data_IF_114660002470
#
_entry.id   IF_114660002470
#
_cell.length_a   1.000
_cell.length_b   1.000
_cell.length_c   1.000
_cell.angle_alpha   90.00
_cell.angle_beta   90.00
_cell.angle_gamma   90.00
#
_symmetry.space_group_name_H-M   'P 1'
#
loop_
_entity.id
_entity.type
_entity.pdbx_description
1 polymer ?
#
# COMPACT_ATOMS: atom_id res chain seq x y z
N UNK A 1 -34.56 -27.01 0.98
CA UNK A 1 -34.25 -25.69 1.30
C UNK A 1 -33.25 -25.28 1.70
N UNK A 2 -32.44 -24.54 0.86
CA UNK A 2 -31.03 -24.15 0.87
C UNK A 2 -31.04 -22.50 2.01
N UNK A 3 -31.07 -22.84 3.26
CA UNK A 3 -30.84 -21.36 3.91
C UNK A 3 -29.94 -20.55 3.20
N UNK A 4 -30.55 -19.13 3.75
CA UNK A 4 -29.82 -18.06 2.79
C UNK A 4 -28.78 -17.82 3.70
N UNK A 5 -27.46 -18.06 3.19
CA UNK A 5 -25.88 -17.35 4.25
C UNK A 5 -26.84 -16.12 5.13
N UNK A 6 -26.33 -16.25 6.10
CA UNK A 6 -26.27 -15.43 7.34
C UNK A 6 -25.54 -13.95 6.80
N UNK A 7 -26.60 -12.64 7.39
CA UNK A 7 -25.45 -11.71 7.10
C UNK A 7 -24.19 -11.91 7.85
N UNK A 8 -24.34 -12.65 8.53
CA UNK A 8 -22.62 -13.06 9.05
C UNK A 8 -21.38 -13.37 8.28
N UNK A 9 -22.10 -14.78 7.72
CA UNK A 9 -21.34 -15.34 6.48
C UNK A 9 -21.15 -14.80 5.49
N UNK A 10 -21.81 -13.41 4.76
CA UNK A 10 -21.46 -12.46 4.06
C UNK A 10 -20.45 -11.64 4.43
N UNK A 11 -20.71 -11.00 5.25
CA UNK A 11 -19.69 -10.24 6.12
C UNK A 11 -18.13 -10.92 6.29
N UNK A 12 -18.12 -11.82 6.66
CA UNK A 12 -17.04 -13.01 6.52
C UNK A 12 -16.32 -13.28 5.16
N UNK A 13 -16.99 -13.64 4.29
CA UNK A 13 -16.29 -13.51 2.83
C UNK A 13 -16.10 -12.77 2.42
N UNK A 14 -16.88 -11.16 2.69
CA UNK A 14 -16.16 -10.07 2.10
C UNK A 14 -14.98 -9.66 2.91
N UNK A 15 -14.59 -10.01 4.34
CA UNK A 15 -13.33 -9.77 5.10
C UNK A 15 -12.56 -10.82 4.56
N UNK A 16 -12.60 -12.22 4.35
CA UNK A 16 -11.87 -13.15 3.93
C UNK A 16 -11.33 -12.45 2.27
N UNK A 17 -12.08 -11.86 1.79
CA UNK A 17 -11.82 -11.47 0.54
C UNK A 17 -10.83 -10.51 0.56
N UNK A 18 -10.85 -9.39 1.30
CA UNK A 18 -10.03 -8.19 1.70
C UNK A 18 -8.94 -8.44 1.96
N UNK A 19 -9.13 -9.58 2.78
CA UNK A 19 -7.59 -10.64 3.41
C UNK A 19 -7.22 -11.58 2.59
N UNK A 20 -6.86 -11.57 1.76
CA UNK A 20 -6.71 -12.30 0.22
C UNK A 20 -5.51 -11.48 -0.30
N UNK A 21 -5.10 -10.10 -0.10
CA UNK A 21 -4.53 -9.17 -0.84
C UNK A 21 -3.01 -9.61 0.24
N UNK A 22 -2.17 -10.09 0.20
CA UNK A 22 -0.86 -10.05 0.88
C UNK A 22 -0.44 -8.94 1.41
N UNK A 23 -0.50 -8.67 2.69
CA UNK A 23 0.34 -7.69 3.44
C UNK A 23 -0.68 -7.02 4.74
N UNK A 24 0.26 -6.72 6.13
CA UNK A 24 -0.55 -6.43 6.53
C UNK A 24 -1.61 -5.22 6.08
N UNK A 25 -3.10 -4.54 6.66
CA UNK A 25 -3.77 -4.14 6.27
C UNK A 25 -3.30 -2.72 5.98
N UNK A 26 -1.97 -2.41 7.11
CA UNK A 26 -1.11 -1.38 7.18
C UNK A 26 0.22 -1.44 5.85
N UNK A 27 0.38 -2.45 4.81
CA UNK A 27 1.53 -2.73 3.83
C UNK A 27 0.01 -2.47 2.31
N UNK A 28 -0.97 -2.37 2.77
CA UNK A 28 -1.48 -2.19 1.58
C UNK A 28 -2.40 -1.12 1.43
N UNK A 29 -2.44 -0.29 3.13
CA UNK A 29 -2.86 1.37 3.26
C UNK A 29 -1.13 1.81 3.81
N UNK A 30 -0.27 1.24 2.94
CA UNK A 30 1.43 1.96 3.21
C UNK A 30 2.04 1.02 2.06
N UNK A 31 2.05 0.93 0.55
CA UNK A 31 2.94 0.41 -0.74
C UNK A 31 3.49 1.61 -0.78
N UNK A 32 4.55 2.21 0.25
CA UNK A 32 5.74 1.94 0.25
C UNK A 32 6.20 2.74 1.51
N UNK A 33 6.50 1.68 2.34
CA UNK A 33 7.42 2.21 3.31
C UNK A 33 8.22 0.53 2.48
N UNK A 34 9.58 1.45 1.58
CA UNK A 34 10.25 -0.15 1.16
C UNK A 34 9.82 -1.39 1.84
N UNK A 35 9.24 -2.36 1.35
CA UNK A 35 9.45 -3.22 1.39
C UNK A 35 10.91 -4.04 2.50
N UNK A 36 9.70 -4.56 3.40
CA UNK A 36 10.82 -5.69 4.30
C UNK A 36 11.40 -6.46 3.36
N UNK A 37 12.65 -6.27 3.16
CA UNK A 37 13.73 -6.67 2.48
C UNK A 37 13.17 -7.89 1.35
N UNK A 38 13.98 -7.35 0.38
CA UNK A 38 14.24 -8.33 -0.86
C UNK A 38 15.60 -9.33 0.27
N UNK A 39 14.93 -10.15 1.12
CA UNK A 39 15.55 -11.42 1.26
C UNK A 39 15.24 -12.35 0.07
N UNK A 40 16.65 -13.37 -0.22
CA UNK A 40 16.27 -14.33 -1.24
C UNK A 40 15.43 -15.65 -0.52
N UNK A 41 14.58 -16.00 -0.97
CA UNK A 41 13.78 -17.54 -0.39
C UNK A 41 14.27 -17.95 1.45
N UNK A 42 14.00 -17.49 2.13
CA UNK A 42 14.00 -17.96 3.44
C UNK A 42 12.58 -17.99 4.36
N UNK A 43 11.58 -19.30 3.56
CA UNK A 43 10.84 -20.28 3.94
C UNK A 43 10.84 -20.60 5.45
N UNK A 44 11.65 -19.84 6.04
CA UNK A 44 12.45 -20.34 7.53
C UNK A 44 12.35 -19.30 8.66
N UNK A 45 11.00 -19.11 9.03
CA UNK A 45 10.90 -18.09 10.04
C UNK A 45 9.22 -18.03 10.53
N UNK A 46 8.28 -18.48 9.92
CA UNK A 46 7.02 -18.87 10.52
C UNK A 46 6.91 -19.51 12.08
N UNK A 47 8.04 -19.94 12.10
CA UNK A 47 8.07 -21.37 12.92
C UNK A 47 8.36 -21.30 14.89
N UNK A 48 8.68 -20.29 14.93
CA UNK A 48 9.63 -20.25 16.11
C UNK A 48 9.51 -18.50 16.50
N UNK A 49 9.63 -18.51 17.49
CA UNK A 49 9.11 -16.84 18.14
C UNK A 49 10.48 -16.23 18.88
N UNK A 50 11.21 -16.29 17.66
CA UNK A 50 12.26 -15.30 18.14
C UNK A 50 11.83 -13.54 17.28
N UNK A 51 12.01 -12.81 18.16
CA UNK A 51 11.62 -11.44 18.01
C UNK A 51 12.40 -10.92 16.50
N UNK A 52 11.86 -11.17 15.43
CA UNK A 52 12.31 -10.10 13.85
C UNK A 52 12.45 -8.83 14.34
N UNK A 53 14.04 -8.57 14.59
CA UNK A 53 14.02 -6.89 14.74
C UNK A 53 13.15 -6.36 13.99
N UNK A 54 12.56 -5.04 14.59
CA UNK A 54 12.15 -4.06 13.56
C UNK A 54 12.94 -3.37 12.80
N UNK A 55 13.16 -3.54 11.51
CA UNK A 55 14.15 -2.94 10.88
C UNK A 55 13.55 -1.90 9.50
N UNK A 56 14.00 -1.01 9.60
CA UNK A 56 13.73 0.60 8.86
C UNK A 56 13.51 0.03 7.41
N UNK A 57 12.49 0.48 7.07
CA UNK A 57 12.50 0.75 5.26
C UNK A 57 13.02 1.50 4.69
N UNK A 58 13.49 1.40 3.66
CA UNK A 58 14.14 2.75 3.22
C UNK A 58 12.71 3.60 2.46
N UNK A 59 13.51 4.96 2.24
CA UNK A 59 12.41 6.36 1.96
C UNK A 59 12.43 5.90 0.26
N UNK A 60 11.06 5.90 -0.24
CA UNK A 60 11.09 6.30 -1.63
C UNK A 60 11.69 7.67 -1.96
N UNK A 61 12.19 7.24 -3.26
CA UNK A 61 12.79 8.84 -4.06
C UNK A 61 11.39 9.65 -4.95
N UNK A 62 11.58 10.73 -5.32
CA UNK A 62 9.96 11.39 -6.31
C UNK A 62 10.10 10.18 -7.51
N UNK A 63 9.30 9.61 -7.97
CA UNK A 63 9.58 9.49 -8.85
C UNK A 63 9.16 7.69 -8.75
N UNK A 64 10.28 7.02 -8.18
CA UNK A 64 9.98 5.65 -7.48
C UNK A 64 8.73 4.85 -7.80
N UNK A 65 9.27 3.66 -8.73
CA UNK A 65 7.52 3.04 -9.44
C UNK A 65 7.75 1.54 -8.54
N UNK A 66 6.60 1.42 -8.09
CA UNK A 66 6.62 -0.35 -7.50
C UNK A 66 5.98 -1.38 -8.32
N UNK A 67 5.83 -2.15 -9.61
CA UNK A 67 5.39 -2.71 -10.33
C UNK A 67 5.06 -4.31 -9.47
N UNK A 68 3.69 -4.74 -9.67
CA UNK A 68 3.60 -6.03 -9.83
C UNK A 68 1.90 -7.05 -10.30
N UNK A 69 2.16 -8.23 -10.01
CA UNK A 69 1.15 -8.77 -10.41
C UNK A 69 0.69 -9.93 -9.48
N UNK A 70 -0.69 -10.03 -9.32
CA UNK A 70 -1.27 -11.61 -8.90
C UNK A 70 -1.87 -12.31 -9.86
N UNK A 71 -1.59 -13.60 -9.90
CA UNK A 71 -2.17 -14.29 -10.76
C UNK A 71 -3.53 -15.38 -10.26
N UNK A 72 -4.45 -14.49 -10.67
CA UNK A 72 -6.39 -15.40 -10.18
C UNK A 72 -5.84 -16.93 -10.58
N UNK A 73 -6.57 -17.98 -10.03
CA UNK A 73 -7.28 -19.08 -10.10
C UNK A 73 -7.76 -19.00 -11.50
N UNK A 74 -8.48 -18.21 -11.72
CA UNK A 74 -9.46 -18.24 -13.18
C UNK A 74 -8.84 -17.26 -14.31
N UNK A 75 -7.31 -17.57 -14.42
CA UNK A 75 -6.24 -17.12 -15.11
C UNK A 75 -6.46 -15.14 -15.29
N UNK A 76 -7.36 -14.78 -14.41
CA UNK A 76 -7.38 -13.11 -14.79
C UNK A 76 -6.05 -12.70 -13.96
N UNK A 77 -5.97 -11.09 -13.97
CA UNK A 77 -4.56 -10.60 -13.77
C UNK A 77 -5.09 -9.74 -12.87
N UNK A 78 -4.45 -9.17 -11.35
CA UNK A 78 -4.69 -8.10 -10.57
C UNK A 78 -3.21 -7.18 -10.60
N UNK A 79 -3.11 -6.08 -11.35
CA UNK A 79 -2.21 -5.64 -11.23
C UNK A 79 -1.89 -4.17 -10.05
N UNK A 80 -0.53 -3.91 -9.67
CA UNK A 80 -0.22 -3.67 -9.08
C UNK A 80 0.65 -2.45 -8.99
N UNK A 81 0.05 -0.96 -9.14
CA UNK A 81 1.34 0.13 -8.87
C UNK A 81 0.76 1.02 -8.32
N UNK A 82 2.91 1.30 -7.68
CA UNK A 82 2.50 2.41 -6.58
C UNK A 82 3.67 2.94 -7.27
N UNK A 83 3.55 4.13 -7.14
CA UNK A 83 4.38 5.45 -7.35
C UNK A 83 4.44 6.40 -6.11
N UNK A 84 5.66 6.87 -5.75
CA UNK A 84 6.14 7.85 -5.38
C UNK A 84 6.14 9.16 -5.61
N UNK A 85 4.73 9.59 -5.25
CA UNK A 85 3.82 10.95 -5.96
C UNK A 85 4.44 12.56 -5.51
N UNK A 86 4.95 12.44 -4.55
CA UNK A 86 5.29 13.91 -3.45
C UNK A 86 6.86 13.25 -2.71
N UNK A 87 7.01 14.61 -2.41
CA UNK A 87 7.79 15.09 -0.90
C UNK A 87 7.40 16.03 -0.92
N UNK A 88 6.80 16.15 0.66
CA UNK A 88 7.20 14.92 1.90
C UNK A 88 6.62 13.52 1.23
N UNK A 89 6.79 12.93 1.79
CA UNK A 89 6.79 11.72 1.26
C UNK A 89 5.47 11.18 1.30
N UNK A 90 4.79 11.16 -0.58
CA UNK A 90 3.73 10.44 -0.01
C UNK A 90 3.53 9.51 -1.47
N UNK A 91 2.94 8.70 -1.46
CA UNK A 91 2.94 7.69 -2.39
C UNK A 91 1.50 7.14 -2.91
N UNK A 92 0.97 7.34 -3.95
CA UNK A 92 -0.02 6.66 -4.94
C UNK A 92 0.33 4.98 -4.98
N UNK A 93 -0.74 4.41 -4.75
CA UNK A 93 -1.31 2.84 -4.93
C UNK A 93 -2.32 2.90 -5.91
N UNK A 94 -2.34 1.67 -6.78
CA UNK A 94 -3.23 1.54 -7.21
C UNK A 94 -3.49 0.07 -7.76
N UNK A 95 -4.65 -0.94 -7.37
CA UNK A 95 -5.02 -2.43 -7.67
C UNK A 95 -6.01 -2.61 -8.37
N UNK A 96 -5.66 -3.26 -9.72
CA UNK A 96 -7.08 -3.03 -10.85
C UNK A 96 -6.73 -4.50 -11.36
N UNK A 97 -7.95 -5.49 -11.47
CA UNK A 97 -8.38 -6.30 -12.36
C UNK A 97 -9.32 -5.99 -13.28
N UNK A 98 -8.94 -6.26 -14.67
CA UNK A 98 -9.86 -5.65 -15.80
C UNK A 98 -10.53 -6.68 -16.74
N UNK A 99 -10.52 -8.34 -15.63
CA UNK A 99 -11.39 -8.94 -16.22
C UNK A 99 -12.71 -8.90 -15.48
N UNK A 100 -12.45 -8.90 -14.46
CA UNK A 100 -13.68 -8.28 -13.41
C UNK A 100 -14.29 -7.08 -12.99
N UNK A 101 -13.32 -5.92 -13.51
CA UNK A 101 -13.99 -4.68 -13.64
C UNK A 101 -13.11 -4.62 -12.21
N UNK A 102 -12.71 -4.51 -11.24
CA UNK A 102 -12.58 -4.35 -9.75
C UNK A 102 -11.23 -3.24 -9.97
N UNK A 103 -11.35 -2.36 -8.96
CA UNK A 103 -10.11 -1.40 -8.95
C UNK A 103 -10.44 -0.79 -7.44
N UNK A 104 -8.72 -0.67 -7.05
CA UNK A 104 -8.90 -0.04 -5.59
C UNK A 104 -7.76 0.85 -5.91
N UNK A 105 -7.79 2.55 -5.61
CA UNK A 105 -6.75 3.45 -5.46
C UNK A 105 -6.78 4.36 -4.45
N UNK A 106 -5.78 4.55 -4.18
CA UNK A 106 -5.43 4.73 -2.57
C UNK A 106 -3.96 5.79 -2.33
N UNK A 107 -3.31 6.39 -1.68
CA UNK A 107 -2.74 6.93 -1.42
C UNK A 107 -2.06 7.14 0.40
N UNK A 108 -1.00 7.41 0.87
CA UNK A 108 -0.22 7.04 2.09
C UNK A 108 0.84 8.46 2.46
N UNK A 109 0.09 9.00 3.04
CA UNK A 109 1.26 10.01 3.94
C UNK A 109 1.53 9.63 5.36
N UNK A 110 2.91 9.35 5.30
CA UNK A 110 3.56 8.63 7.03
C UNK A 110 3.69 9.80 8.01
N UNK A 111 3.38 9.61 9.07
CA UNK A 111 3.83 10.64 9.96
C UNK A 111 4.45 9.81 11.46
N UNK A 112 5.24 10.00 11.80
CA UNK A 112 5.60 8.96 12.98
C UNK A 112 5.63 9.59 14.43
N UNK A 113 4.94 9.55 15.18
CA UNK A 113 4.84 10.10 16.84
C UNK A 113 5.62 9.14 17.84
N UNK A 114 5.86 9.32 18.55
CA UNK A 114 6.70 8.09 19.83
C UNK A 114 5.71 8.62 20.99
N UNK A 115 4.21 7.18 21.31
CA UNK A 115 3.86 7.24 22.62
C UNK A 115 4.38 6.29 23.34
N UNK A 116 3.98 6.07 24.50
CA UNK A 116 4.33 4.97 24.86
C UNK A 116 3.24 4.23 25.06
N UNK A 117 3.01 3.19 24.40
CA UNK A 117 1.69 1.93 24.56
C UNK A 117 1.74 1.20 25.27
N UNK A 118 0.44 1.51 26.37
CA UNK A 118 0.15 0.33 27.17
C UNK A 118 -0.77 -0.71 26.70
N UNK A 119 -1.09 -1.94 26.59
CA UNK A 119 -2.08 -2.75 26.57
C UNK A 119 -1.30 -4.02 25.51
N UNK A 120 -2.39 -4.52 25.32
CA UNK A 120 -2.37 -6.10 23.99
C UNK A 120 -1.75 -5.18 22.76
N UNK A 121 -0.82 -6.00 22.33
CA UNK A 121 -0.34 -5.73 20.99
C UNK A 121 -1.14 -5.65 19.98
N UNK A 122 -1.16 -5.26 19.05
CA UNK A 122 -2.02 -5.23 17.98
C UNK A 122 -3.83 -5.50 17.97
N UNK A 123 -4.13 -4.94 19.40
CA UNK A 123 -5.50 -4.86 19.51
C UNK A 123 -6.30 -3.84 18.67
N UNK A 124 -7.28 -4.26 18.06
CA UNK A 124 -8.30 -3.42 16.99
C UNK A 124 -9.66 -3.55 17.58
N UNK A 125 -10.82 -3.00 17.84
CA UNK A 125 -11.68 -2.57 17.93
C UNK A 125 -12.31 -1.87 16.75
N UNK A 126 -13.77 -2.00 15.78
CA UNK A 126 -13.91 -1.65 14.80
C UNK A 126 -15.71 -1.54 14.73
N UNK A 127 -16.35 -0.82 14.22
CA UNK A 127 -17.45 -0.91 14.00
C UNK A 127 -18.78 -0.49 12.60
N UNK A 128 -19.30 -1.15 12.42
CA UNK A 128 -20.27 -1.22 10.70
C UNK A 128 -21.36 -0.78 11.58
N UNK A 129 -21.84 0.41 11.06
CA UNK A 129 -23.01 1.35 11.15
C UNK A 129 -23.77 1.33 9.58
N UNK A 130 -25.07 1.32 9.85
CA UNK A 130 -26.02 1.86 8.89
C UNK A 130 -26.13 3.36 8.72
N UNK A 131 -25.67 4.63 8.09
CA UNK A 131 -25.49 5.37 7.99
C UNK A 131 -27.23 6.23 7.32
N UNK A 132 -28.30 5.39 6.92
CA UNK A 132 -29.31 5.41 6.51
C UNK A 132 -30.36 5.63 7.90
N UNK A 133 -29.96 4.99 8.96
CA UNK A 133 -30.63 4.42 9.81
C UNK A 133 -30.39 5.12 10.75
N UNK A 134 -29.38 6.16 11.32
CA UNK A 134 -29.36 7.56 12.55
C UNK A 134 -28.04 6.97 12.75
N UNK A 135 -26.99 5.81 12.29
CA UNK A 135 -25.74 5.29 12.58
C UNK A 135 -25.82 3.75 13.59
N UNK A 136 -27.34 3.06 13.43
CA UNK A 136 -27.49 2.21 13.98
C UNK A 136 -26.35 0.87 13.86
N UNK A 137 -25.44 0.66 14.77
CA UNK A 137 -24.31 -0.65 14.67
C UNK A 137 -24.94 -1.65 14.12
N UNK A 138 -24.73 -2.24 13.50
CA UNK A 138 -24.77 -3.51 12.91
C UNK A 138 -24.04 -4.63 13.10
N UNK A 139 -22.51 -4.32 13.28
CA UNK A 139 -21.71 -5.25 13.89
C UNK A 139 -20.47 -4.23 14.21
N UNK A 140 -20.02 -5.78 15.27
CA UNK A 140 -18.86 -4.69 16.10
C UNK A 140 -18.11 -5.89 15.69
N UNK A 141 -16.72 -5.74 15.29
CA UNK A 141 -15.20 -6.19 15.18
C UNK A 141 -14.37 -6.14 16.35
N UNK A 142 -13.46 -7.21 17.26
CA UNK A 142 -12.70 -6.45 18.00
C UNK A 142 -11.76 -7.74 18.22
N UNK A 143 -10.17 -8.09 18.30
CA UNK A 143 -9.24 -8.72 18.28
C UNK A 143 -8.27 -8.23 18.43
N UNK A 144 -7.07 -9.57 17.81
CA UNK A 144 -5.72 -8.75 17.37
C UNK A 144 -5.93 -8.95 15.78
N UNK A 145 -5.48 -8.09 15.24
CA UNK A 145 -5.51 -7.56 13.36
C UNK A 145 -4.73 -9.03 13.10
N UNK A 146 -3.51 -9.21 13.45
CA UNK A 146 -2.25 -10.44 13.19
C UNK A 146 -2.89 -11.72 13.79
N UNK A 147 -4.03 -11.94 14.05
CA UNK A 147 -4.47 -13.45 14.90
C UNK A 147 -6.17 -13.27 15.04
N UNK A 148 -6.58 -13.47 16.07
CA UNK A 148 -8.09 -13.84 15.76
C UNK A 148 -8.55 -12.53 16.34
N UNK A 149 -9.54 -12.21 14.91
CA UNK A 149 -10.83 -11.28 15.18
C UNK A 149 -12.12 -12.16 15.57
N UNK A 150 -13.11 -11.17 16.36
CA UNK A 150 -14.74 -11.54 16.59
C UNK A 150 -15.53 -10.51 16.10
N UNK A 151 -16.45 -11.20 15.01
CA UNK A 151 -17.43 -10.25 14.77
C UNK A 151 -18.57 -10.93 15.73
N UNK A 152 -19.19 -9.79 16.14
CA UNK A 152 -20.63 -9.76 17.12
C UNK A 152 -21.50 -9.27 15.63
N UNK A 153 -22.66 -9.78 15.68
CA UNK A 153 -23.87 -8.94 14.61
C UNK A 153 -24.96 -8.46 15.91
N UNK A 154 -24.94 -7.46 16.28
CA UNK A 154 -25.82 -6.83 17.65
C UNK A 154 -27.29 -6.68 16.68
N UNK A 155 -27.18 -7.30 15.52
CA UNK A 155 -28.86 -7.32 15.35
C UNK A 155 -29.72 -8.72 15.60
N UNK A 156 -29.11 -9.82 16.19
CA UNK A 156 -29.30 -11.34 16.28
C UNK A 156 -28.47 -11.46 17.04
N UNK A 157 -29.30 -11.23 18.60
CA UNK A 157 -28.82 -11.78 20.36
C UNK A 157 -27.64 -11.44 20.13
N UNK A 158 -26.78 -10.74 19.55
CA UNK A 158 -25.50 -10.72 19.89
C UNK A 158 -24.24 -12.35 18.74
N UNK A 159 -24.90 -12.95 18.51
CA UNK A 159 -24.05 -13.90 17.87
C UNK A 159 -22.74 -13.45 17.16
N UNK A 160 -22.01 -14.35 17.43
CA UNK A 160 -20.71 -14.11 17.43
C UNK A 160 -19.61 -15.48 16.32
N UNK A 161 -19.12 -14.71 15.54
CA UNK A 161 -18.19 -15.67 14.94
C UNK A 161 -16.50 -15.16 15.14
N UNK A 162 -15.78 -16.04 15.22
CA UNK A 162 -14.51 -16.01 15.37
C UNK A 162 -13.95 -16.20 13.72
N UNK A 163 -12.97 -14.70 13.11
CA UNK A 163 -12.31 -15.07 12.04
C UNK A 163 -10.74 -14.91 12.61
N UNK A 164 -10.19 -15.83 12.03
CA UNK A 164 -8.29 -16.08 11.80
C UNK A 164 -8.18 -15.71 10.62
N UNK A 165 -7.19 -14.93 10.78
CA UNK A 165 -6.52 -14.35 9.76
C UNK A 165 -5.64 -15.24 9.01
N UNK A 166 -4.48 -16.00 10.10
CA UNK A 166 -3.72 -16.98 9.47
C UNK A 166 -4.90 -18.33 8.46
N UNK A 167 -5.71 -18.41 8.96
CA UNK A 167 -6.67 -19.17 8.08
C UNK A 167 -6.82 -18.56 6.39
N UNK A 168 -6.53 -17.53 6.22
CA UNK A 168 -6.70 -17.03 4.89
C UNK A 168 -5.51 -17.28 3.65
N UNK A 169 -5.62 -17.90 2.98
CA UNK A 169 -4.98 -18.08 2.11
C UNK A 169 -4.10 -17.11 1.53
N UNK A 170 -3.16 -16.32 1.49
CA UNK A 170 -2.38 -15.29 0.85
C UNK A 170 -1.92 -15.88 -0.37
N UNK A 171 -1.81 -14.63 -1.31
CA UNK A 171 -1.39 -14.55 -2.85
C UNK A 171 -0.80 -14.05 -2.89
N UNK A 172 -0.09 -14.51 -4.17
CA UNK A 172 1.53 -14.24 -4.21
C UNK A 172 1.75 -13.07 -4.94
N UNK A 173 2.13 -12.12 -4.63
CA UNK A 173 2.73 -11.02 -5.43
C UNK A 173 3.82 -10.81 -6.59
N UNK A 174 4.25 -11.10 -8.07
CA UNK A 174 5.39 -11.47 -8.87
C UNK A 174 5.53 -10.05 -9.47
N UNK A 175 6.44 -10.08 -8.84
CA UNK A 175 7.57 -8.87 -10.15
C UNK A 175 8.48 -9.55 -11.04
N UNK A 176 8.82 -8.63 -11.66
CA UNK A 176 9.84 -8.97 -12.78
C UNK A 176 11.34 -9.39 -11.91
N UNK A 177 12.08 -9.76 -12.28
CA UNK A 177 13.29 -10.11 -11.74
C UNK A 177 14.01 -8.36 -12.13
N UNK A 178 15.27 -8.61 -11.06
CA UNK A 178 15.96 -7.29 -11.04
C UNK A 178 16.61 -6.45 -12.20
N UNK A 179 16.87 -7.43 -13.03
CA UNK A 179 18.29 -7.20 -13.98
C UNK A 179 16.94 -7.14 -15.42
N UNK A 180 15.89 -7.11 -15.26
CA UNK A 180 14.49 -7.10 -15.94
C UNK A 180 13.91 -5.53 -15.95
N UNK A 181 14.00 -5.06 -14.51
CA UNK A 181 12.93 -4.11 -14.54
C UNK A 181 13.74 -2.63 -14.60
N UNK A 182 12.67 -1.73 -15.06
CA UNK A 182 13.25 -0.30 -15.12
C UNK A 182 14.15 0.10 -14.19
N UNK A 183 14.76 1.05 -14.53
CA UNK A 183 16.17 2.06 -13.23
C UNK A 183 14.72 2.31 -12.61
N UNK A 184 13.72 3.05 -12.37
CA UNK A 184 12.92 3.75 -11.85
C UNK A 184 12.17 2.69 -10.65
N UNK A 185 11.90 1.32 -10.74
CA UNK A 185 11.58 0.24 -10.29
C UNK A 185 12.37 0.10 -9.02
N UNK A 186 11.65 0.12 -7.86
CA UNK A 186 12.54 0.04 -6.44
C UNK A 186 13.36 -1.04 -6.22
N UNK A 187 13.24 -2.56 -6.61
CA UNK A 187 13.98 -3.06 -6.73
C UNK A 187 15.74 -3.17 -7.21
N UNK A 188 15.51 -2.62 -8.31
CA UNK A 188 16.56 -2.15 -9.75
C UNK A 188 16.88 -1.26 -8.75
N UNK A 189 16.38 0.07 -8.75
CA UNK A 189 16.98 1.14 -8.28
C UNK A 189 18.33 1.73 -6.66
N UNK A 190 17.23 0.42 -5.67
CA UNK A 190 17.56 0.19 -4.79
C UNK A 190 18.70 -1.23 -4.51
N UNK A 191 19.12 -1.76 -5.74
CA UNK A 191 19.28 -3.66 -5.65
C UNK A 191 20.88 -3.49 -4.85
N UNK A 192 21.46 -2.58 -5.13
CA UNK A 192 23.10 -2.48 -4.27
C UNK A 192 23.07 -2.08 -2.87
N UNK A 193 22.22 -1.25 -2.35
CA UNK A 193 21.55 -1.20 -0.84
C UNK A 193 21.55 -2.34 -0.32
N UNK A 194 20.60 -3.07 -1.26
CA UNK A 194 20.10 -4.43 -0.62
C UNK A 194 21.19 -5.30 -0.35
N UNK A 195 21.98 -5.26 -1.46
CA UNK A 195 23.40 -5.78 -1.56
C UNK A 195 24.38 -6.25 -0.60
N UNK A 196 24.82 -4.58 -0.01
CA UNK A 196 25.64 -4.40 0.85
C UNK A 196 25.10 -4.71 2.24
N UNK A 197 23.64 -4.64 2.27
CA UNK A 197 22.95 -4.98 3.89
C UNK A 197 22.98 -6.26 4.04
N UNK A 198 22.91 -7.29 3.02
CA UNK A 198 23.25 -8.71 3.07
C UNK A 198 24.57 -8.88 3.23
N UNK A 199 25.50 -8.37 3.01
CA UNK A 199 26.49 -8.30 3.39
C UNK A 199 27.30 -7.81 4.18
N UNK A 200 26.83 -7.03 4.74
CA UNK A 200 26.81 -6.33 6.24
C UNK A 200 27.79 -5.05 6.14
N UNK A 201 27.89 -4.91 5.07
CA UNK A 201 28.99 -4.07 4.33
C UNK A 201 27.90 -2.22 4.36
N UNK A 202 28.35 -1.53 5.40
CA UNK A 202 27.42 -0.22 6.22
C UNK A 202 27.81 0.43 5.17
N UNK A 203 29.34 0.78 5.02
CA UNK A 203 30.30 1.57 3.91
C UNK A 203 29.61 2.07 2.41
N UNK A 204 29.39 0.21 1.69
CA UNK A 204 28.21 0.30 0.94
C UNK A 204 27.50 0.71 0.43
N UNK A 205 26.94 0.22 1.65
CA UNK A 205 25.38 1.09 1.77
C UNK A 205 25.24 2.33 1.72
N UNK A 206 26.23 3.14 2.64
CA UNK A 206 25.62 4.26 2.89
C UNK A 206 25.89 5.07 1.36
N UNK A 207 27.19 4.32 0.89
CA UNK A 207 27.46 5.34 -0.51
C UNK A 207 26.41 5.03 -1.60
N UNK A 208 26.03 3.82 -1.67
CA UNK A 208 24.89 3.65 -2.72
C UNK A 208 23.56 4.53 -2.56
N UNK A 209 23.41 4.91 -1.25
CA UNK A 209 22.19 5.45 -0.48
C UNK A 209 22.55 6.94 -0.90
N UNK A 210 23.41 7.51 -0.78
CA UNK A 210 24.30 8.78 -0.52
C UNK A 210 23.81 9.29 -2.16
N UNK A 211 24.15 8.36 -3.27
CA UNK A 211 24.86 8.37 -4.57
C UNK A 211 22.85 8.69 -5.00
N UNK A 212 21.87 8.00 -4.86
CA UNK A 212 20.25 8.23 -5.14
C UNK A 212 20.30 9.52 -4.69
N UNK A 213 20.06 9.44 -3.28
CA UNK A 213 19.17 10.87 -2.44
C UNK A 213 20.22 11.90 -2.67
N UNK A 214 21.35 12.38 -3.20
CA UNK A 214 22.14 13.04 -3.87
C UNK A 214 21.50 13.57 -5.57
N UNK A 215 21.29 12.64 -6.08
CA UNK A 215 21.04 12.70 -7.67
C UNK A 215 19.48 13.11 -7.50
N UNK A 216 19.05 12.88 -6.71
CA UNK A 216 17.44 13.48 -6.53
C UNK A 216 17.27 14.87 -6.28
N UNK A 217 18.17 15.58 -5.26
CA UNK A 217 18.51 16.42 -4.84
C UNK A 217 18.47 17.52 -5.80
N UNK A 218 19.64 17.40 -6.67
CA UNK A 218 20.44 17.86 -7.82
C UNK A 218 19.03 18.24 -8.89
N UNK A 219 18.53 16.94 -8.78
CA UNK A 219 17.28 17.18 -10.21
C UNK A 219 16.10 17.95 -9.38
N UNK A 220 15.59 17.76 -8.37
CA UNK A 220 14.69 18.94 -7.34
C UNK A 220 15.45 20.17 -7.76
N UNK A 221 16.75 20.86 -7.55
CA UNK A 221 17.03 21.89 -6.96
C UNK A 221 17.29 22.37 -9.07
N UNK A 222 17.48 21.28 -9.99
CA UNK A 222 17.46 22.19 -11.77
C UNK A 222 15.97 22.16 -12.14
N UNK A 223 15.00 21.78 -11.29
CA UNK A 223 13.39 21.78 -11.85
C UNK A 223 13.16 22.61 -11.39
N UNK A 224 13.48 23.66 -9.52
CA UNK A 224 12.75 24.10 -9.11
C UNK A 224 13.77 25.81 -10.41
N UNK A 225 14.84 25.47 -10.94
CA UNK A 225 15.36 27.26 -11.31
C UNK A 225 14.47 26.97 -12.74
N UNK A 226 14.42 26.50 -13.21
CA UNK A 226 13.05 26.27 -14.17
C UNK A 226 11.76 26.16 -14.73
N UNK A 227 10.91 26.55 -13.00
CA UNK A 227 9.85 26.16 -12.35
C UNK A 227 9.29 25.16 -13.27
N UNK A 228 9.82 23.65 -13.31
CA UNK A 228 9.53 22.70 -13.80
C UNK A 228 8.76 21.68 -12.57
N UNK A 229 7.53 21.32 -12.51
CA UNK A 229 7.07 20.11 -12.04
C UNK A 229 7.44 19.05 -12.39
N UNK A 230 7.47 18.10 -11.60
CA UNK A 230 7.89 16.89 -11.69
C UNK A 230 6.78 15.95 -12.38
N UNK A 231 6.91 15.15 -13.42
CA UNK A 231 5.64 14.56 -14.19
C UNK A 231 5.07 13.15 -13.44
N UNK A 232 3.96 13.18 -13.27
CA UNK A 232 3.73 12.00 -12.60
C UNK A 232 3.25 11.06 -13.44
N UNK A 233 3.55 9.24 -13.58
CA UNK A 233 3.13 8.57 -14.58
C UNK A 233 1.87 8.14 -14.42
N UNK A 234 1.58 7.29 -13.11
CA UNK A 234 0.57 6.54 -13.13
C UNK A 234 -0.87 7.51 -12.17
N UNK A 235 -0.47 8.53 -11.61
CA UNK A 235 -1.54 9.36 -10.80
C UNK A 235 -1.45 10.83 -11.22
N UNK A 236 -2.53 11.15 -11.04
CA UNK A 236 -2.23 12.90 -10.91
C UNK A 236 -3.35 13.23 -9.80
N UNK A 237 -2.72 14.75 -9.35
CA UNK A 237 -3.27 15.33 -8.46
C UNK A 237 -4.60 15.94 -8.90
N UNK A 238 -5.52 15.79 -7.96
CA UNK A 238 -7.12 16.08 -8.42
C UNK A 238 -7.55 16.45 -7.08
N UNK A 239 -7.01 17.83 -6.38
CA UNK A 239 -7.99 18.17 -4.92
C UNK A 239 -9.32 18.73 -5.08
N UNK A 240 -9.82 18.65 -6.53
CA UNK A 240 -11.27 19.39 -6.90
C UNK A 240 -11.96 17.73 -6.81
N UNK A 241 -11.73 16.43 -6.79
CA UNK A 241 -12.34 15.51 -6.96
C UNK A 241 -13.70 15.25 -6.32
N UNK A 242 -14.79 15.29 -6.77
CA UNK A 242 -16.72 15.21 -6.37
C UNK A 242 -16.64 14.04 -5.78
N UNK A 243 -16.23 13.08 -6.45
CA UNK A 243 -16.20 11.83 -5.89
C UNK A 243 -15.95 11.92 -4.04
N UNK A 244 -14.82 12.15 -4.09
CA UNK A 244 -13.71 12.13 -2.77
C UNK A 244 -15.11 13.00 -1.88
N UNK A 245 -15.08 14.28 -2.65
CA UNK A 245 -16.00 15.48 -1.46
C UNK A 245 -17.43 14.98 -1.24
N UNK A 246 -17.87 13.62 -1.96
CA UNK A 246 -19.19 13.21 -1.75
C UNK A 246 -19.14 12.12 -0.60
N UNK A 247 -18.11 11.37 -0.79
CA UNK A 247 -17.55 10.27 -0.12
C UNK A 247 -17.27 10.55 1.46
N UNK A 248 -16.57 11.51 1.60
CA UNK A 248 -16.41 12.35 2.39
C UNK A 248 -17.48 12.82 3.88
N UNK A 249 -17.93 13.23 2.92
CA UNK A 249 -19.26 13.42 3.96
C UNK A 249 -20.25 12.67 4.97
N UNK A 250 -19.91 11.57 4.55
CA UNK A 250 -20.64 10.28 5.27
C UNK A 250 -19.73 10.27 6.39
N UNK A 251 -18.73 10.46 6.44
CA UNK A 251 -17.60 10.49 7.66
C UNK A 251 -18.00 11.43 8.56
N UNK A 252 -18.44 10.83 9.64
CA UNK A 252 -18.70 11.85 11.05
C UNK A 252 -17.57 12.57 11.56
N UNK A 253 -16.94 12.17 11.77
CA UNK A 253 -15.58 12.25 12.79
C UNK A 253 -14.78 13.46 11.38
N UNK A 254 -14.66 15.01 12.35
CA UNK A 254 -14.01 16.03 11.51
C UNK A 254 -12.34 15.61 10.83
N UNK A 255 -11.85 15.35 11.78
CA UNK A 255 -10.67 14.93 11.67
C UNK A 255 -10.09 13.60 10.86
N UNK A 256 -11.09 12.76 10.31
CA UNK A 256 -10.72 11.81 9.67
C UNK A 256 -11.06 11.90 8.15
N UNK A 257 -12.15 13.36 8.04
CA UNK A 257 -12.59 13.60 7.14
C UNK A 257 -11.40 14.38 6.02
N UNK A 258 -10.71 15.00 7.14
CA UNK A 258 -9.95 16.21 6.74
C UNK A 258 -8.75 15.36 5.65
N UNK A 259 -8.66 16.22 4.25
CA UNK A 259 -7.38 15.58 3.64
C UNK A 259 -6.04 15.42 4.53
N UNK A 260 -5.97 16.67 5.11
CA UNK A 260 -4.73 17.14 5.91
C UNK A 260 -3.84 17.44 5.05
N UNK A 261 -3.97 18.77 3.67
CA UNK A 261 -3.57 19.08 2.13
C UNK A 261 -1.90 18.78 2.36
N UNK A 262 -1.15 19.52 3.27
CA UNK A 262 0.23 19.71 3.95
C UNK A 262 1.06 18.28 4.12
N UNK A 263 0.27 17.39 4.50
CA UNK A 263 0.61 16.11 4.84
C UNK A 263 0.67 15.07 3.33
N UNK A 264 -0.91 15.51 2.90
CA UNK A 264 -1.51 14.55 1.63
C UNK A 264 -0.79 15.13 0.53
N UNK A 265 -0.21 16.19 0.53
CA UNK A 265 -0.12 16.78 -1.06
C UNK A 265 -1.27 17.01 -1.60
N UNK A 266 -2.22 17.33 -1.53
CA UNK A 266 -3.62 16.59 -2.08
C UNK A 266 -4.09 15.66 -2.48
N UNK A 267 -5.04 15.14 -3.13
CA UNK A 267 -5.78 13.87 -3.90
C UNK A 267 -5.59 13.69 -4.97
N UNK A 268 -4.52 12.12 -4.87
CA UNK A 268 -4.05 11.61 -5.83
C UNK A 268 -4.66 10.41 -6.59
N UNK A 269 -4.72 10.36 -7.79
CA UNK A 269 -6.09 10.03 -8.26
C UNK A 269 -5.26 8.86 -9.42
N UNK A 270 -5.73 7.94 -9.94
CA UNK A 270 -5.01 6.69 -10.84
C UNK A 270 -5.36 7.35 -11.70
N UNK A 271 -4.43 7.34 -13.22
CA UNK A 271 -5.05 7.80 -14.16
C UNK A 271 -5.69 7.15 -15.12
N UNK A 272 -6.10 5.86 -14.90
CA UNK A 272 -7.14 5.14 -15.05
C UNK A 272 -6.38 3.60 -15.96
N UNK A 273 -6.92 2.42 -16.22
CA UNK A 273 -6.57 1.28 -16.64
C UNK A 273 -5.72 1.50 -18.01
N UNK A 274 -6.96 2.11 -19.23
CA UNK A 274 -6.10 2.44 -20.55
C UNK A 274 -4.89 2.90 -20.11
N UNK A 275 -4.48 4.32 -19.90
CA UNK A 275 -3.44 5.01 -19.65
C UNK A 275 -2.13 4.08 -19.31
N UNK A 276 -2.46 3.61 -18.36
CA UNK A 276 -1.80 2.58 -17.17
C UNK A 276 -1.12 2.12 -17.99
N UNK A 277 -1.58 0.59 -18.92
CA UNK A 277 -1.89 -0.13 -19.51
C UNK A 277 -0.49 -0.12 -20.95
N UNK A 278 -1.09 1.63 -21.27
CA UNK A 278 -0.14 2.04 -22.51
C UNK A 278 1.44 2.48 -22.00
N UNK A 279 1.35 2.65 -20.86
CA UNK A 279 2.50 3.08 -20.61
C UNK A 279 3.39 2.02 -19.90
N UNK A 280 2.61 1.10 -19.33
CA UNK A 280 3.10 0.17 -19.21
C UNK A 280 3.65 -0.88 -19.84
N UNK A 281 3.12 -0.96 -21.28
CA UNK A 281 3.81 -1.66 -22.35
C UNK A 281 4.88 -0.54 -22.98
N UNK A 282 4.72 0.18 -22.75
CA UNK A 282 5.77 1.17 -23.54
C UNK A 282 7.50 0.70 -22.78
N UNK A 283 6.87 0.69 -21.42
CA UNK A 283 8.11 0.97 -20.06
C UNK A 283 8.93 1.61 -20.28
N UNK A 284 9.05 3.31 -21.05
CA UNK A 284 9.81 4.35 -20.82
C UNK A 284 8.88 5.27 -19.70
N UNK A 285 9.39 5.07 -18.74
CA UNK A 285 9.63 5.68 -17.02
C UNK A 285 10.44 6.70 -17.47
N UNK A 286 10.00 7.87 -17.12
CA UNK A 286 10.93 9.01 -17.15
C UNK A 286 11.82 9.39 -18.47
N UNK A 287 11.53 8.69 -19.15
CA UNK A 287 12.33 9.37 -21.15
C UNK A 287 13.41 8.80 -20.35
N UNK A 288 14.94 9.57 -20.64
CA UNK A 288 16.08 9.12 -20.43
C UNK A 288 16.85 9.81 -19.00
N UNK A 289 16.07 10.01 -18.09
CA UNK A 289 16.68 10.51 -16.69
C UNK A 289 16.36 8.54 -15.86
N UNK A 290 17.61 8.94 -14.88
CA UNK A 290 17.21 7.60 -14.03
C UNK A 290 17.59 8.26 -12.52
N UNK A 291 16.93 7.22 -11.92
CA UNK A 291 17.39 7.68 -10.19
C UNK A 291 18.43 8.25 -9.88
N UNK A 292 19.39 7.94 -10.67
CA UNK A 292 20.86 8.43 -9.95
C UNK A 292 21.18 9.33 -11.30
N UNK A 293 20.27 10.17 -11.46
CA UNK A 293 20.74 11.62 -12.58
C UNK A 293 20.49 11.06 -13.81
N UNK A 294 21.04 12.25 -14.71
CA UNK A 294 20.70 11.72 -16.36
C UNK A 294 22.14 11.03 -16.65
N UNK A 295 21.73 10.32 -17.55
CA UNK A 295 22.81 9.51 -18.73
C UNK A 295 23.48 10.95 -19.90
#
# INVERSE_FOLDING_TARGET
>A
MTKSPSNLSQLKDFLSYLATVKGDLSNITAPPLAQVYTAPDSEQDLGNGESGDVKKPLNAFLGELFLGTFAGSDGSMTRLICEQVSHPPVTACCLYNKVHGISSSSYIAQETTFNPVAGVRNSVHAEISNIRDGGRILFEISGQWNGKLTITDTTNDNEFEGFYVDDVPLMELRTKQVDEQNPWESRRAWCRVVEGIAAGDMHAVRNEKNMIENAQRDMRAAEEQVDLEWPRLFFMNDDNSQEFALLAKAISDEEARSLNIERTAGVWKFVGVSPAEALLCDGNYHASLEPTGQI
#
